data_IF_883605002029
#
_entry.id   IF_883605002029
#
_cell.length_a   1.000
_cell.length_b   1.000
_cell.length_c   1.000
_cell.angle_alpha   90.00
_cell.angle_beta   90.00
_cell.angle_gamma   90.00
#
_symmetry.space_group_name_H-M   'P 1'
#
loop_
_entity.id
_entity.type
_entity.pdbx_description
1 polymer ?
#
# COMPACT_ATOMS: atom_id res chain seq x y z
N UNK A 1 -8.23 14.57 28.78
CA UNK A 1 -8.98 16.00 28.58
C UNK A 1 -9.13 15.61 26.85
N UNK A 2 -10.24 15.45 26.46
CA UNK A 2 -10.03 15.19 25.03
C UNK A 2 -10.32 16.77 24.16
N UNK A 3 -9.61 17.01 23.04
CA UNK A 3 -10.37 18.65 22.50
C UNK A 3 -11.06 17.92 21.82
N UNK A 4 -12.53 18.44 21.76
CA UNK A 4 -13.27 18.46 21.56
C UNK A 4 -13.02 18.66 19.61
N UNK A 5 -12.44 18.54 19.27
CA UNK A 5 -11.77 19.34 17.52
C UNK A 5 -13.16 19.13 17.10
N UNK A 6 -14.02 20.01 16.52
CA UNK A 6 -15.31 20.39 15.97
C UNK A 6 -15.41 19.84 14.78
N UNK A 7 -16.34 19.53 14.38
CA UNK A 7 -17.02 19.04 12.66
C UNK A 7 -16.14 19.90 12.03
N UNK A 8 -15.64 18.83 11.01
CA UNK A 8 -14.18 18.93 9.73
C UNK A 8 -15.58 19.88 8.93
N UNK A 9 -14.55 20.36 8.20
CA UNK A 9 -14.86 21.50 7.13
C UNK A 9 -14.44 21.15 5.75
N UNK A 10 -14.96 21.27 4.95
CA UNK A 10 -14.62 21.33 3.55
C UNK A 10 -12.97 21.63 3.02
N UNK A 11 -12.96 23.14 3.56
CA UNK A 11 -11.64 23.24 3.63
C UNK A 11 -10.67 22.76 3.72
N UNK A 12 -10.91 22.44 5.42
CA UNK A 12 -9.83 20.97 6.03
C UNK A 12 -9.99 19.84 5.50
N UNK A 13 -10.94 19.06 4.72
CA UNK A 13 -11.04 18.20 3.59
C UNK A 13 -9.95 18.27 2.73
N UNK A 14 -10.17 19.27 2.02
CA UNK A 14 -9.18 19.93 0.60
C UNK A 14 -7.49 19.85 0.81
N UNK A 15 -7.56 20.67 2.42
CA UNK A 15 -6.14 21.07 2.39
C UNK A 15 -5.65 19.43 2.66
N UNK A 16 -6.29 18.28 3.11
CA UNK A 16 -5.90 17.11 3.71
C UNK A 16 -4.97 16.68 2.47
N UNK A 17 -6.25 16.34 1.49
CA UNK A 17 -5.86 15.96 0.33
C UNK A 17 -4.79 16.37 -0.52
N UNK A 18 -4.74 17.79 -0.35
CA UNK A 18 -3.18 18.95 -1.02
C UNK A 18 -2.31 18.29 -0.50
N UNK A 19 -2.13 18.09 1.04
CA UNK A 19 -0.81 17.49 1.88
C UNK A 19 -0.58 16.12 1.66
N UNK A 20 -1.54 15.37 1.43
CA UNK A 20 -1.28 13.94 1.01
C UNK A 20 -0.92 13.61 -0.37
N UNK A 21 -1.09 14.44 -0.73
CA UNK A 21 -0.98 14.09 -2.73
C UNK A 21 0.44 14.27 -2.87
N UNK A 22 0.99 15.39 -2.21
CA UNK A 22 2.71 16.00 -1.93
C UNK A 22 3.53 15.40 -1.75
N UNK A 23 2.67 14.72 -0.28
CA UNK A 23 3.92 13.92 0.36
C UNK A 23 4.17 12.31 -0.10
N UNK A 24 5.67 11.83 -0.19
CA UNK A 24 5.73 10.28 0.02
C UNK A 24 4.88 9.73 0.75
N UNK A 25 5.04 10.07 1.98
CA UNK A 25 4.80 9.12 3.13
C UNK A 25 3.49 9.95 3.98
N UNK A 26 3.13 9.24 5.04
CA UNK A 26 2.09 9.69 5.78
C UNK A 26 1.94 11.12 6.31
N UNK A 27 1.46 11.58 6.20
CA UNK A 27 1.19 13.24 7.00
C UNK A 27 0.48 13.11 7.90
N UNK A 28 0.53 14.06 9.06
CA UNK A 28 0.26 13.95 10.65
C UNK A 28 -1.23 14.75 9.99
N UNK A 29 -2.10 13.49 10.43
CA UNK A 29 -3.27 14.59 10.91
C UNK A 29 -4.18 14.41 12.47
N UNK A 30 -5.53 14.43 12.11
CA UNK A 30 -6.38 14.73 13.73
C UNK A 30 -6.65 13.50 14.09
N UNK A 31 -6.65 12.99 15.44
CA UNK A 31 -6.48 11.66 15.79
C UNK A 31 -8.20 10.78 15.50
N UNK A 32 -9.27 11.85 15.46
CA UNK A 32 -10.67 11.35 15.10
C UNK A 32 -10.94 11.85 13.40
N UNK A 33 -9.67 11.55 12.25
CA UNK A 33 -10.54 12.01 10.89
C UNK A 33 -11.20 11.41 10.73
N UNK A 34 -11.57 10.01 10.54
CA UNK A 34 -12.79 9.28 9.80
C UNK A 34 -14.15 9.48 10.81
N UNK A 35 -14.14 10.00 12.29
CA UNK A 35 -15.10 10.19 12.65
C UNK A 35 -15.35 11.63 12.20
N UNK A 36 -14.66 12.72 12.14
CA UNK A 36 -14.75 13.74 11.96
C UNK A 36 -15.48 14.19 10.54
N UNK A 37 -15.14 13.44 9.53
CA UNK A 37 -15.17 13.22 8.47
C UNK A 37 -16.40 12.50 7.85
N UNK A 38 -17.18 11.40 8.83
CA UNK A 38 -18.35 10.71 8.59
C UNK A 38 -19.26 11.82 9.29
N UNK A 39 -19.16 12.45 10.43
CA UNK A 39 -19.85 13.46 11.23
C UNK A 39 -20.42 14.31 10.04
N UNK A 40 -18.99 15.19 8.97
CA UNK A 40 -19.92 16.39 8.42
C UNK A 40 -20.47 15.76 7.28
N UNK A 41 -20.56 14.63 6.83
CA UNK A 41 -20.80 13.77 5.30
C UNK A 41 -22.53 13.42 6.28
N UNK A 42 -22.52 13.17 7.44
CA UNK A 42 -23.92 13.07 8.26
C UNK A 42 -24.99 14.42 7.88
N UNK A 43 -24.06 15.75 8.51
CA UNK A 43 -24.41 16.95 8.74
C UNK A 43 -25.45 17.19 7.23
N UNK A 44 -24.21 17.58 6.18
CA UNK A 44 -24.45 17.59 4.99
C UNK A 44 -25.87 16.89 4.06
N UNK A 45 -25.90 15.59 4.72
CA UNK A 45 -27.19 14.49 4.33
C UNK A 45 -28.04 14.79 4.82
N UNK A 46 -27.86 15.62 5.87
CA UNK A 46 -29.22 15.78 6.82
C UNK A 46 -29.90 17.42 6.41
N UNK A 47 -28.90 18.04 5.92
CA UNK A 47 -29.68 19.35 5.69
C UNK A 47 -29.73 19.38 4.08
N UNK A 48 -29.49 18.32 3.08
CA UNK A 48 -29.50 18.10 2.46
C UNK A 48 -31.14 17.24 2.24
N UNK A 49 -31.35 16.23 2.91
CA UNK A 49 -32.59 15.80 3.31
C UNK A 49 -33.94 16.80 3.92
N UNK A 50 -33.49 17.00 4.28
CA UNK A 50 -34.61 18.89 5.07
C UNK A 50 -34.78 19.80 4.52
N UNK A 51 -33.82 19.75 2.95
CA UNK A 51 -33.88 20.86 1.92
C UNK A 51 -35.01 20.37 1.37
N UNK A 52 -34.88 18.74 0.90
CA UNK A 52 -35.52 18.12 -0.83
C UNK A 52 -36.79 17.80 0.21
N UNK A 53 -36.98 18.15 1.52
CA UNK A 53 -38.44 18.12 1.90
C UNK A 53 -39.32 18.93 1.99
N UNK A 54 -38.49 20.17 1.35
CA UNK A 54 -39.02 21.54 1.82
C UNK A 54 -39.26 22.08 0.27
N UNK A 55 -38.25 22.45 -0.90
CA UNK A 55 -37.87 23.03 -1.96
C UNK A 55 -37.10 21.96 -2.55
N UNK A 56 -37.27 21.09 -3.85
CA UNK A 56 -36.71 20.38 -4.51
C UNK A 56 -35.87 20.76 -5.46
N UNK A 57 -36.67 21.61 -6.03
CA UNK A 57 -36.05 22.22 -7.54
C UNK A 57 -35.32 23.53 -6.76
N UNK A 58 -34.45 23.93 -5.55
CA UNK A 58 -34.44 24.94 -5.51
C UNK A 58 -32.98 25.27 -6.03
N UNK A 59 -32.10 26.34 -6.46
CA UNK A 59 -30.89 26.26 -6.64
C UNK A 59 -29.59 25.90 -5.55
N UNK A 60 -30.86 26.31 -4.39
CA UNK A 60 -29.51 25.76 -3.51
C UNK A 60 -30.08 24.21 -2.34
N UNK A 61 -30.67 23.39 -3.35
CA UNK A 61 -30.41 22.26 -3.28
C UNK A 61 -29.98 21.44 -4.14
N UNK A 62 -29.37 22.01 -5.05
CA UNK A 62 -28.28 21.09 -6.44
C UNK A 62 -27.13 21.41 -5.65
N UNK A 63 -26.93 22.95 -5.51
CA UNK A 63 -25.76 23.58 -4.40
C UNK A 63 -25.25 22.73 -3.46
N UNK A 64 -26.27 22.39 -2.24
CA UNK A 64 -25.81 21.30 -1.40
C UNK A 64 -25.75 19.92 -1.77
N UNK A 65 -26.32 19.23 -3.05
CA UNK A 65 -26.06 18.05 -3.62
C UNK A 65 -24.54 17.61 -3.97
N UNK A 66 -24.28 18.88 -4.65
CA UNK A 66 -22.68 19.09 -5.07
C UNK A 66 -22.21 19.16 -3.89
N UNK A 67 -21.84 20.15 -3.03
CA UNK A 67 -21.11 19.72 -2.13
C UNK A 67 -21.25 18.65 -1.01
N UNK A 68 -22.68 17.80 -1.33
CA UNK A 68 -22.75 16.44 -0.70
C UNK A 68 -21.51 15.36 -1.15
N UNK A 69 -21.91 15.33 -2.69
CA UNK A 69 -21.30 14.86 -3.83
C UNK A 69 -19.44 14.79 -3.76
N UNK A 70 -19.17 16.08 -3.75
CA UNK A 70 -17.73 16.52 -3.67
C UNK A 70 -17.35 15.94 -2.08
N UNK A 71 -18.02 16.03 -0.85
CA UNK A 71 -17.42 16.08 0.62
C UNK A 71 -16.91 14.44 0.53
N UNK A 72 -18.23 13.74 -0.04
CA UNK A 72 -18.23 12.54 -0.11
C UNK A 72 -16.75 12.01 -0.79
N UNK A 73 -16.78 12.16 -1.88
CA UNK A 73 -15.57 11.99 -3.08
C UNK A 73 -14.24 12.11 -2.21
N UNK A 74 -14.50 13.61 -1.94
CA UNK A 74 -13.31 13.63 -1.45
C UNK A 74 -12.60 13.01 -0.03
N UNK A 75 -13.19 13.09 1.18
CA UNK A 75 -13.16 11.92 1.70
C UNK A 75 -12.97 10.16 1.27
N UNK A 76 -13.53 9.42 0.35
CA UNK A 76 -12.96 8.46 -0.29
C UNK A 76 -11.41 8.48 -0.86
N UNK A 77 -11.44 9.84 -1.38
CA UNK A 77 -9.89 9.79 -1.89
C UNK A 77 -8.91 10.34 -0.56
N UNK A 78 -9.26 10.49 0.42
CA UNK A 78 -8.38 10.46 1.59
C UNK A 78 -7.97 9.10 1.64
N UNK A 79 -9.44 8.62 2.18
CA UNK A 79 -9.08 7.13 2.38
C UNK A 79 -7.99 6.40 1.81
N UNK A 80 -8.64 6.34 0.11
CA UNK A 80 -8.19 5.89 -0.79
C UNK A 80 -5.91 5.80 -0.95
N UNK A 81 -5.55 7.46 -0.79
CA UNK A 81 -4.71 7.87 -1.01
C UNK A 81 -3.79 7.21 0.75
N UNK A 82 -4.36 7.63 1.60
CA UNK A 82 -3.68 6.95 2.84
C UNK A 82 -3.74 5.72 2.94
N UNK A 83 -4.39 4.18 2.67
CA UNK A 83 -4.48 3.31 2.37
C UNK A 83 -3.42 2.63 1.60
N UNK A 84 -3.39 3.14 0.27
CA UNK A 84 -1.79 3.19 -0.78
C UNK A 84 -0.83 3.21 0.68
N UNK A 85 -0.41 4.47 1.22
CA UNK A 85 0.41 4.59 1.81
C UNK A 85 0.74 4.15 2.72
N UNK A 86 -0.15 3.20 3.57
CA UNK A 86 -0.02 2.52 4.79
C UNK A 86 0.09 0.87 4.38
N UNK A 87 -0.33 0.79 3.41
CA UNK A 87 -0.03 -0.60 2.52
C UNK A 87 1.45 -0.63 2.33
N UNK A 88 2.04 0.42 1.79
CA UNK A 88 3.86 0.54 1.60
C UNK A 88 4.51 0.50 2.31
N UNK A 89 3.79 1.41 3.63
CA UNK A 89 4.84 1.26 4.85
C UNK A 89 4.60 0.00 5.82
N UNK A 90 3.61 -0.46 6.08
CA UNK A 90 3.41 -2.23 6.21
C UNK A 90 4.74 -3.18 5.20
N UNK A 91 4.45 -3.30 4.62
CA UNK A 91 5.79 -3.56 3.31
C UNK A 91 6.93 -3.68 3.92
N UNK A 92 7.21 -2.16 3.80
CA UNK A 92 8.33 -2.08 4.37
C UNK A 92 8.80 -2.47 6.02
N UNK A 93 7.69 -2.73 6.93
CA UNK A 93 8.02 -2.70 7.93
C UNK A 93 8.29 -4.43 8.38
N UNK A 94 7.49 -5.14 7.47
CA UNK A 94 7.37 -6.62 7.37
C UNK A 94 9.16 -6.60 6.91
N UNK A 95 9.73 -6.26 6.25
CA UNK A 95 11.38 -6.06 5.84
C UNK A 95 12.33 -5.45 7.09
N UNK A 96 11.36 -5.49 8.13
CA UNK A 96 12.27 -5.02 9.69
C UNK A 96 12.54 -3.58 9.37
N UNK A 97 12.39 -2.85 8.63
CA UNK A 97 12.44 -1.41 8.57
C UNK A 97 11.91 -0.53 9.63
N UNK A 98 12.71 0.38 10.01
CA UNK A 98 11.90 1.04 11.17
C UNK A 98 10.57 2.16 10.23
N UNK A 99 9.91 1.77 11.32
CA UNK A 99 8.57 2.94 10.56
C UNK A 99 7.84 3.88 11.32
N UNK A 100 7.16 5.05 10.96
CA UNK A 100 6.33 6.05 11.60
C UNK A 100 5.12 5.67 11.81
N UNK A 101 4.75 4.83 13.32
CA UNK A 101 3.49 4.70 13.27
C UNK A 101 2.70 5.62 14.27
N UNK A 102 3.24 6.76 14.89
CA UNK A 102 2.69 7.48 15.46
C UNK A 102 1.48 8.67 14.59
N UNK A 103 2.17 8.54 13.37
CA UNK A 103 1.01 9.20 12.19
C UNK A 103 -0.40 8.76 12.30
N UNK A 104 -0.91 7.45 12.48
CA UNK A 104 -1.55 6.85 11.80
C UNK A 104 -2.68 6.87 13.29
N UNK A 105 -4.00 7.16 12.73
CA UNK A 105 -5.18 7.33 13.62
C UNK A 105 -5.53 5.90 14.26
N UNK A 106 -6.62 5.61 15.08
CA UNK A 106 -6.50 4.01 15.58
C UNK A 106 -7.18 3.37 14.79
N UNK A 107 -8.00 3.82 13.38
CA UNK A 107 -8.79 2.56 12.92
C UNK A 107 -7.50 2.54 11.60
N UNK A 108 -6.36 3.50 11.60
CA UNK A 108 -5.67 3.12 10.41
C UNK A 108 -4.63 1.84 10.76
N UNK A 109 -4.05 1.72 12.44
CA UNK A 109 -3.32 1.25 13.28
C UNK A 109 -3.88 -0.11 13.13
N UNK A 110 -5.05 -0.10 12.97
CA UNK A 110 -5.33 -1.73 13.24
C UNK A 110 -5.43 -1.83 12.05
N UNK A 111 -5.97 -1.45 10.35
CA UNK A 111 -5.87 -1.51 9.25
C UNK A 111 -4.17 -2.09 9.11
N UNK A 112 -2.99 -1.20 9.61
CA UNK A 112 -1.76 -1.42 9.82
C UNK A 112 -1.70 -2.79 10.25
N UNK A 113 -1.46 -3.22 11.38
CA UNK A 113 -1.73 -3.97 11.90
C UNK A 113 -1.89 -5.84 11.10
N UNK A 114 -3.18 -5.67 10.79
CA UNK A 114 -3.71 -6.62 9.63
C UNK A 114 -2.79 -6.95 8.40
N UNK A 115 -2.62 -6.13 7.67
CA UNK A 115 -1.98 -5.61 6.65
C UNK A 115 0.00 -6.58 6.87
N UNK A 116 -0.11 -6.15 8.25
CA UNK A 116 1.83 -6.09 8.67
C UNK A 116 1.69 -7.64 8.81
N UNK A 117 0.63 -8.29 9.21
CA UNK A 117 0.17 -9.60 9.66
C UNK A 117 0.59 -10.21 8.19
N UNK A 118 -0.67 -10.28 7.49
CA UNK A 118 -0.28 -10.67 5.87
C UNK A 118 0.91 -10.43 5.27
N UNK A 119 1.37 -9.47 5.32
CA UNK A 119 3.02 -9.35 4.84
C UNK A 119 4.01 -10.30 4.98
N UNK A 120 3.81 -10.61 6.39
CA UNK A 120 4.67 -11.28 7.37
C UNK A 120 4.10 -13.32 6.97
N UNK A 121 3.25 -13.43 6.79
CA UNK A 121 2.93 -14.50 6.75
C UNK A 121 3.15 -15.02 5.11
N UNK A 122 2.61 -14.02 4.16
CA UNK A 122 3.13 -14.29 2.45
C UNK A 122 4.24 -14.59 2.66
N UNK A 123 5.69 -13.76 3.75
CA UNK A 123 7.16 -14.15 3.06
C UNK A 123 7.12 -15.79 3.90
N UNK A 124 6.41 -16.10 5.17
CA UNK A 124 6.82 -17.31 5.66
C UNK A 124 6.24 -18.48 4.99
N UNK A 125 5.11 -18.24 3.94
CA UNK A 125 5.13 -19.08 3.31
C UNK A 125 6.36 -19.45 2.07
N UNK A 126 7.15 -18.28 1.75
CA UNK A 126 8.14 -18.45 0.82
C UNK A 126 9.47 -19.12 1.50
N UNK A 127 9.62 -18.95 2.60
CA UNK A 127 10.39 -19.34 3.73
C UNK A 127 10.44 -21.08 3.77
N UNK A 128 9.32 -21.08 4.20
CA UNK A 128 8.72 -22.71 4.23
C UNK A 128 8.86 -23.36 2.91
N UNK A 129 8.20 -22.89 1.31
CA UNK A 129 8.63 -23.42 -0.43
C UNK A 129 10.43 -23.48 -0.36
N UNK A 130 10.93 -22.36 -0.09
CA UNK A 130 12.08 -22.87 -0.30
C UNK A 130 13.15 -23.55 0.47
N UNK A 131 12.78 -24.17 1.54
CA UNK A 131 13.45 -24.59 2.23
C UNK A 131 14.80 -23.97 3.45
N UNK A 132 14.67 -22.52 3.48
CA UNK A 132 15.31 -21.56 3.99
C UNK A 132 14.70 -21.58 5.58
N UNK A 133 13.50 -22.10 5.90
CA UNK A 133 12.49 -22.25 7.06
C UNK A 133 13.67 -23.42 7.99
N UNK A 134 13.98 -23.60 8.55
CA UNK A 134 15.45 -24.29 9.51
C UNK A 134 14.64 -24.62 10.83
N UNK A 135 13.48 -23.81 11.27
CA UNK A 135 12.97 -24.47 12.87
C UNK A 135 11.95 -23.68 12.08
N UNK A 136 11.08 -24.20 13.01
CA UNK A 136 9.51 -24.44 13.51
C UNK A 136 9.36 -24.06 14.35
N UNK A 137 8.99 -22.82 15.13
CA UNK A 137 8.92 -22.78 16.46
C UNK A 137 7.67 -22.71 16.98
N UNK A 138 7.31 -23.60 17.56
CA UNK A 138 5.98 -24.46 17.87
C UNK A 138 5.35 -23.32 18.59
N UNK A 139 4.31 -22.54 18.38
CA UNK A 139 3.22 -21.79 18.82
C UNK A 139 3.21 -21.96 20.72
N UNK A 140 3.53 -21.03 21.50
CA UNK A 140 3.87 -21.41 22.81
C UNK A 140 2.67 -20.48 23.32
N UNK A 141 1.22 -20.40 23.32
CA UNK A 141 0.08 -19.96 23.22
C UNK A 141 -0.99 -21.40 22.91
N UNK A 142 -0.24 -22.74 22.30
CA UNK A 142 -1.12 -23.94 22.48
C UNK A 142 -1.06 -24.72 23.55
N UNK A 143 -1.85 -24.62 24.65
CA UNK A 143 -1.85 -25.56 25.53
C UNK A 143 -1.08 -26.68 25.36
N UNK A 144 -0.57 -27.47 26.25
CA UNK A 144 -0.04 -28.96 25.51
C UNK A 144 -1.11 -29.79 25.89
N UNK A 145 -1.54 -30.23 24.60
CA UNK A 145 -2.74 -31.46 24.64
C UNK A 145 -1.80 -33.00 25.46
N UNK A 146 -2.97 -33.02 26.33
CA UNK A 146 -2.31 -33.80 27.30
C UNK A 146 -1.81 -35.40 26.99
N UNK A 147 -0.77 -35.93 26.66
CA UNK A 147 0.07 -36.98 26.65
C UNK A 147 -1.12 -38.54 27.05
N UNK A 148 -1.06 -39.39 26.22
CA UNK A 148 -1.98 -40.18 26.59
C UNK A 148 -1.10 -41.20 27.75
N UNK A 149 -2.12 -41.94 28.97
CA UNK A 149 -1.19 -41.99 29.85
C UNK A 149 -1.09 -43.68 28.95
N UNK A 150 -0.06 -44.50 29.28
CA UNK A 150 0.61 -45.67 28.86
C UNK A 150 0.00 -46.80 29.75
N UNK A 151 -0.97 -47.30 29.22
CA UNK A 151 -1.56 -48.49 29.64
C UNK A 151 -0.59 -49.26 30.38
N UNK A 152 -0.52 -50.11 31.95
CA UNK A 152 -0.03 -50.69 32.53
C UNK A 152 -0.05 -52.53 31.29
N UNK A 153 0.98 -52.61 31.48
CA UNK A 153 1.50 -54.55 31.27
C UNK A 153 0.92 -55.29 32.37
N UNK A 154 -0.14 -56.76 31.71
CA UNK A 154 -0.22 -57.17 33.03
C UNK A 154 -0.14 -58.91 32.19
N UNK A 155 0.76 -59.66 33.26
CA UNK A 155 1.49 -60.73 32.60
C UNK A 155 0.65 -61.87 32.21
N UNK A 156 0.84 -63.10 32.05
CA UNK A 156 0.29 -64.23 31.42
C UNK A 156 0.02 -65.27 32.38
N UNK A 157 -1.50 -65.65 31.89
CA UNK A 157 -1.82 -67.15 31.95
C UNK A 157 -2.66 -67.47 33.05
N UNK A 158 -3.25 -69.16 32.92
CA UNK A 158 -3.59 -70.07 31.92
C UNK A 158 -4.60 -70.53 31.29
N UNK A 159 -5.30 -71.41 30.49
CA UNK A 159 -6.44 -71.54 29.44
C UNK A 159 -7.18 -72.32 30.58
N UNK A 160 -8.43 -72.66 30.01
CA UNK A 160 -9.23 -74.06 29.59
C UNK A 160 -10.39 -73.32 28.62
N UNK A 161 -10.58 -74.00 27.53
CA UNK A 161 -11.05 -74.56 26.96
C UNK A 161 -12.84 -74.79 26.71
N UNK A 162 -13.13 -74.78 25.13
CA UNK A 162 -14.61 -75.18 24.70
C UNK A 162 -15.47 -74.48 24.71
N UNK A 163 -16.18 -73.91 23.45
CA UNK A 163 -17.38 -74.74 22.86
C UNK A 163 -17.96 -73.81 21.68
N UNK A 164 -18.20 -74.33 20.50
CA UNK A 164 -19.54 -73.67 19.82
C UNK A 164 -19.93 -72.70 19.05
N UNK A 165 -19.38 -73.01 17.67
CA UNK A 165 -20.22 -71.92 16.76
C UNK A 165 -21.32 -72.88 16.07
N UNK A 166 -22.74 -72.66 15.69
CA UNK A 166 -22.58 -71.65 14.48
C UNK A 166 -24.21 -70.99 14.56
N UNK A 167 -24.44 -70.56 13.65
CA UNK A 167 -24.52 -69.23 12.95
C UNK A 167 -26.46 -69.03 12.34
N UNK A 168 -26.31 -67.46 12.71
CA UNK A 168 -27.03 -66.88 12.37
C UNK A 168 -26.96 -65.04 12.15
N UNK A 169 -27.74 -64.27 11.53
CA UNK A 169 -28.29 -64.45 10.52
C UNK A 169 -27.61 -63.27 9.81
N UNK A 170 -27.49 -63.18 8.79
CA UNK A 170 -27.57 -61.96 7.67
C UNK A 170 -28.89 -61.53 7.09
N UNK A 171 -29.20 -60.52 7.59
CA UNK A 171 -30.49 -59.94 6.71
C UNK A 171 -30.16 -58.75 6.63
N UNK A 172 -29.87 -58.22 5.09
CA UNK A 172 -29.91 -57.07 4.27
C UNK A 172 -30.88 -55.96 4.53
N UNK A 173 -30.73 -55.01 3.81
CA UNK A 173 -31.23 -53.48 3.61
C UNK A 173 -31.26 -52.21 4.52
N UNK A 174 -31.16 -51.40 3.48
CA UNK A 174 -30.95 -50.81 2.18
C UNK A 174 -30.15 -49.77 1.84
N UNK A 175 -29.10 -50.23 1.20
CA UNK A 175 -28.64 -48.83 0.48
C UNK A 175 -29.32 -48.50 -0.80
N UNK A 176 -29.73 -47.21 -0.22
CA UNK A 176 -30.72 -46.01 -1.19
C UNK A 176 -29.44 -45.24 -1.66
N UNK A 177 -29.25 -45.03 -2.65
CA UNK A 177 -28.38 -44.09 -3.68
C UNK A 177 -29.35 -42.30 -3.35
N UNK A 178 -28.37 -41.45 -3.21
CA UNK A 178 -28.44 -40.27 -3.68
C UNK A 178 -27.14 -39.68 -4.44
N UNK A 179 -26.81 -39.57 -5.11
CA UNK A 179 -25.86 -39.13 -6.24
C UNK A 179 -26.45 -37.77 -6.03
N UNK A 180 -25.09 -37.14 -5.37
CA UNK A 180 -25.61 -35.49 -5.86
C UNK A 180 -24.72 -35.51 -6.16
N UNK A 181 -25.49 -34.63 -7.44
CA UNK A 181 -25.26 -33.69 -8.46
C UNK A 181 -24.47 -32.59 -8.13
N UNK A 182 -23.22 -32.99 -9.29
CA UNK A 182 -22.43 -31.62 -8.97
C UNK A 182 -23.78 -30.79 -9.68
N UNK A 183 -23.90 -29.34 -9.39
CA UNK A 183 -24.45 -28.26 -9.93
C UNK A 183 -23.57 -27.73 -11.22
N UNK A 184 -23.72 -28.62 -12.71
CA UNK A 184 -23.61 -28.04 -13.76
C UNK A 184 -23.47 -26.37 -14.01
N UNK A 185 -22.49 -26.10 -13.54
CA UNK A 185 -23.00 -24.25 -14.28
C UNK A 185 -23.29 -23.94 -15.41
N UNK A 186 -24.36 -23.80 -15.76
CA UNK A 186 -25.04 -23.30 -17.26
C UNK A 186 -23.57 -22.32 -17.99
N UNK A 187 -23.74 -22.47 -19.67
CA UNK A 187 -23.09 -21.99 -20.29
C UNK A 187 -23.82 -20.54 -19.95
N UNK A 188 -22.73 -19.31 -19.67
CA UNK A 188 -22.86 -18.29 -19.83
C UNK A 188 -23.48 -17.84 -20.96
N UNK A 189 -24.49 -17.09 -21.51
CA UNK A 189 -24.63 -16.37 -22.34
C UNK A 189 -23.60 -15.24 -22.10
N UNK A 190 -22.89 -15.19 -23.68
CA UNK A 190 -22.21 -13.68 -23.46
C UNK A 190 -23.27 -12.66 -23.95
N UNK A 191 -23.89 -12.10 -22.87
CA UNK A 191 -24.75 -10.40 -22.88
C UNK A 191 -23.64 -9.72 -23.13
N UNK A 192 -23.53 -9.27 -24.11
CA UNK A 192 -22.68 -7.92 -24.56
C UNK A 192 -23.19 -7.04 -23.42
N UNK A 193 -22.71 -6.51 -22.40
CA UNK A 193 -22.60 -5.54 -21.74
C UNK A 193 -22.15 -4.56 -21.95
N UNK A 194 -23.32 -3.69 -22.59
CA UNK A 194 -22.38 -2.07 -23.11
C UNK A 194 -21.36 -1.67 -22.16
N UNK A 195 -20.33 -1.44 -22.54
CA UNK A 195 -19.04 -0.78 -22.38
C UNK A 195 -19.80 1.23 -22.06
N UNK A 196 -20.61 1.24 -20.99
CA UNK A 196 -21.02 2.89 -21.14
C UNK A 196 -19.43 3.43 -20.89
N UNK A 197 -19.38 4.22 -21.61
CA UNK A 197 -17.93 5.23 -21.95
C UNK A 197 -17.45 5.70 -20.48
N UNK A 198 -16.58 5.31 -19.92
CA UNK A 198 -15.67 5.79 -18.85
C UNK A 198 -15.42 7.36 -19.09
N UNK A 199 -15.45 8.34 -18.73
CA UNK A 199 -15.35 9.28 -18.65
C UNK A 199 -13.91 9.70 -18.94
N UNK A 200 -13.25 10.01 -19.71
CA UNK A 200 -12.18 10.39 -20.22
C UNK A 200 -11.51 11.68 -19.45
N UNK A 201 -11.23 11.47 -18.20
CA UNK A 201 -11.07 12.92 -17.32
C UNK A 201 -8.83 12.99 -17.87
N UNK A 202 -8.99 14.12 -18.92
CA UNK A 202 -8.05 14.39 -19.56
C UNK A 202 -7.61 14.92 -17.86
N UNK A 203 -6.36 15.42 -17.83
CA UNK A 203 -5.29 16.22 -16.89
C UNK A 203 -5.19 17.70 -17.15
N UNK A 204 -5.92 18.11 -18.07
CA UNK A 204 -6.46 19.38 -18.74
C UNK A 204 -7.31 20.67 -17.50
N UNK A 205 -8.12 20.01 -17.18
CA UNK A 205 -9.25 21.11 -16.20
C UNK A 205 -8.50 22.04 -14.92
N UNK A 206 -7.20 21.76 -14.54
CA UNK A 206 -6.62 22.32 -13.81
C UNK A 206 -5.99 24.05 -14.24
N UNK A 207 -6.33 24.25 -15.26
CA UNK A 207 -5.81 25.90 -15.68
C UNK A 207 -7.16 26.68 -16.24
N UNK A 208 -7.32 27.54 -15.18
CA UNK A 208 -7.46 28.69 -15.15
C UNK A 208 -8.25 29.02 -14.28
N UNK A 209 -7.24 29.68 -13.15
CA UNK A 209 -7.54 30.86 -12.03
C UNK A 209 -6.96 32.20 -12.27
N UNK A 210 -7.68 33.05 -13.21
CA UNK A 210 -6.68 34.32 -13.63
C UNK A 210 -6.39 35.18 -12.10
N UNK A 211 -5.27 35.53 -12.60
CA UNK A 211 -4.48 36.05 -10.94
C UNK A 211 -4.39 37.06 -11.45
N UNK A 212 -5.85 37.89 -11.01
CA UNK A 212 -5.78 39.56 -11.19
C UNK A 212 -6.86 39.78 -10.47
N UNK A 213 -6.36 39.92 -9.14
CA UNK A 213 -6.62 41.18 -7.66
C UNK A 213 -5.70 40.95 -6.45
N UNK A 214 -4.21 41.01 -6.59
CA UNK A 214 -3.88 41.61 -5.53
C UNK A 214 -2.90 42.74 -5.54
N UNK A 215 -3.68 44.15 -5.29
CA UNK A 215 -2.99 45.67 -5.26
C UNK A 215 -1.72 46.06 -4.16
N UNK A 216 -0.71 45.84 -4.95
CA UNK A 216 -0.17 46.80 -4.38
C UNK A 216 1.06 47.50 -4.82
N UNK A 217 1.23 49.05 -4.31
CA UNK A 217 1.51 49.95 -4.32
C UNK A 217 3.02 49.95 -4.95
N UNK A 218 3.70 50.74 -5.91
CA UNK A 218 5.00 50.83 -6.89
C UNK A 218 6.17 51.26 -6.17
N UNK A 219 7.23 50.50 -5.80
CA UNK A 219 8.27 51.18 -5.62
C UNK A 219 9.27 51.31 -6.88
N UNK A 220 9.55 52.10 -8.01
CA UNK A 220 10.76 52.31 -8.72
C UNK A 220 11.74 51.91 -9.62
N UNK A 221 11.44 51.94 -10.47
CA UNK A 221 12.70 51.80 -11.89
C UNK A 221 14.09 51.81 -11.30
N UNK A 222 14.72 50.89 -12.00
CA UNK A 222 15.89 50.68 -13.21
C UNK A 222 16.66 50.48 -13.49
N UNK A 223 17.54 49.67 -14.31
CA UNK A 223 17.12 49.25 -16.20
C UNK A 223 17.80 47.94 -16.23
N UNK A 224 17.20 47.93 -17.43
CA UNK A 224 17.13 47.09 -18.31
C UNK A 224 18.89 46.23 -19.11
N UNK A 225 19.06 45.25 -19.12
CA UNK A 225 20.38 44.60 -19.32
C UNK A 225 20.28 43.40 -20.57
N UNK A 226 20.46 43.94 -22.02
CA UNK A 226 20.07 42.99 -23.26
C UNK A 226 21.57 41.94 -22.93
N UNK A 227 21.12 40.68 -22.92
CA UNK A 227 21.67 39.79 -23.74
C UNK A 227 20.87 39.08 -24.08
N UNK A 228 21.13 38.21 -25.37
CA UNK A 228 20.86 37.07 -26.12
C UNK A 228 21.67 36.13 -25.63
N UNK A 229 21.24 34.56 -26.56
CA UNK A 229 21.74 33.62 -25.47
C UNK A 229 23.25 32.88 -25.78
N UNK A 230 23.58 32.65 -24.74
CA UNK A 230 24.84 31.86 -25.27
C UNK A 230 24.99 30.44 -23.95
N UNK A 231 25.25 29.29 -25.15
CA UNK A 231 25.93 28.54 -25.08
C UNK A 231 25.66 27.00 -24.11
N UNK A 232 25.23 25.78 -24.53
CA UNK A 232 24.98 24.68 -23.72
C UNK A 232 25.75 24.57 -22.57
N UNK A 233 25.18 24.33 -21.59
CA UNK A 233 26.39 24.10 -20.53
C UNK A 233 25.67 22.57 -19.79
N UNK A 234 26.45 21.71 -20.24
CA UNK A 234 26.47 20.20 -20.19
C UNK A 234 25.72 19.75 -18.44
N UNK A 235 24.88 19.09 -18.17
CA UNK A 235 24.26 19.10 -16.78
C UNK A 235 24.94 18.48 -15.72
N UNK A 236 25.31 19.45 -14.97
CA UNK A 236 25.54 19.36 -13.70
C UNK A 236 25.58 17.96 -13.10
N UNK A 237 26.40 16.80 -13.36
CA UNK A 237 25.27 15.62 -12.34
C UNK A 237 25.55 15.49 -11.15
N UNK A 238 26.37 16.28 -10.65
CA UNK A 238 26.75 16.49 -9.01
C UNK A 238 25.64 16.88 -8.30
N UNK A 239 25.00 17.95 -8.83
CA UNK A 239 23.56 18.28 -8.39
C UNK A 239 22.87 17.16 -8.07
N UNK A 240 22.89 16.42 -9.14
CA UNK A 240 21.61 15.34 -8.98
C UNK A 240 22.20 14.10 -8.21
N UNK A 241 23.44 13.97 -7.52
CA UNK A 241 23.98 13.00 -6.70
C UNK A 241 24.75 11.70 -7.67
N UNK A 242 24.49 12.09 -9.11
CA UNK A 242 25.43 11.25 -10.15
C UNK A 242 26.73 11.03 -10.13
N UNK A 243 27.80 10.52 -10.60
CA UNK A 243 28.70 10.39 -10.63
C UNK A 243 29.64 10.00 -11.73
N UNK A 244 30.09 10.36 -12.89
CA UNK A 244 30.83 9.21 -13.98
C UNK A 244 31.94 8.76 -13.65
N UNK A 245 31.92 7.50 -13.74
CA UNK A 245 33.47 6.68 -13.43
C UNK A 245 33.51 6.17 -14.57
N UNK A 246 35.29 6.18 -14.80
CA UNK A 246 35.45 4.98 -15.36
C UNK A 246 36.38 4.21 -14.80
N UNK A 247 36.12 2.63 -15.18
CA UNK A 247 36.56 1.90 -14.18
C UNK A 247 38.01 1.43 -15.16
N UNK A 248 39.12 1.68 -13.86
CA UNK A 248 40.16 0.69 -14.03
C UNK A 248 40.78 -0.57 -13.79
N UNK A 249 40.05 -1.18 -12.71
CA UNK A 249 40.46 -2.29 -12.43
C UNK A 249 39.57 -3.33 -13.16
N UNK A 250 40.24 -4.85 -13.13
CA UNK A 250 40.03 -5.88 -13.92
C UNK A 250 38.92 -6.72 -12.80
N UNK A 251 37.97 -7.51 -12.94
CA UNK A 251 37.50 -8.82 -12.24
C UNK A 251 36.41 -7.82 -10.95
N UNK A 252 35.99 -6.83 -11.06
CA UNK A 252 34.65 -6.32 -10.33
C UNK A 252 33.79 -7.25 -9.89
N UNK A 253 33.35 -8.06 -9.17
CA UNK A 253 32.23 -8.89 -8.59
C UNK A 253 30.52 -8.14 -9.29
N UNK A 254 29.82 -8.72 -9.93
CA UNK A 254 28.32 -7.77 -9.85
C UNK A 254 28.31 -7.57 -8.53
N UNK A 255 27.77 -6.14 -8.89
CA UNK A 255 26.66 -5.73 -7.31
C UNK A 255 25.28 -5.14 -7.57
N UNK A 256 24.51 -5.51 -6.69
CA UNK A 256 23.18 -4.61 -6.73
C UNK A 256 23.75 -3.24 -6.19
N UNK A 257 23.40 -2.45 -7.21
CA UNK A 257 22.97 -0.66 -6.18
C UNK A 257 21.37 -0.86 -6.11
N UNK A 258 21.02 0.51 -5.79
CA UNK A 258 19.40 1.01 -5.31
C UNK A 258 18.77 0.83 -6.26
N UNK A 259 19.42 0.93 -7.89
CA UNK A 259 18.59 1.04 -8.91
C UNK A 259 18.27 0.23 -10.03
N UNK A 260 19.57 -0.29 -9.97
CA UNK A 260 20.36 -1.50 -11.14
C UNK A 260 21.48 -2.55 -10.10
N UNK A 261 21.13 -3.63 -10.83
CA UNK A 261 22.89 -4.34 -11.00
C UNK A 261 23.56 -4.37 -11.89
N UNK A 262 25.07 -3.99 -11.27
CA UNK A 262 26.23 -3.50 -12.03
C UNK A 262 27.35 -4.39 -11.92
N UNK A 263 27.52 -4.57 -12.88
CA UNK A 263 28.65 -5.55 -13.71
C UNK A 263 29.42 -4.93 -14.69
N UNK A 264 30.22 -4.58 -14.23
CA UNK A 264 31.52 -3.65 -14.41
C UNK A 264 32.57 -4.54 -14.84
N UNK A 265 33.09 -3.83 -16.52
CA UNK A 265 34.42 -4.29 -16.71
C UNK A 265 35.20 -3.29 -16.91
N UNK A 266 36.75 -3.74 -16.98
CA UNK A 266 37.66 -2.69 -17.17
C UNK A 266 37.60 -1.50 -18.11
N UNK A 267 37.92 -0.12 -18.50
CA UNK A 267 37.82 1.01 -18.85
C UNK A 267 36.16 1.15 -19.35
N UNK A 268 35.16 0.53 -18.63
CA UNK A 268 33.81 0.73 -18.90
C UNK A 268 33.73 2.32 -17.85
N UNK A 269 33.14 3.10 -18.73
CA UNK A 269 32.87 4.38 -18.43
C UNK A 269 30.85 4.51 -18.07
N UNK A 270 30.67 4.40 -17.00
CA UNK A 270 29.24 4.37 -15.76
C UNK A 270 28.96 5.90 -15.45
N UNK A 271 27.37 5.90 -15.48
CA UNK A 271 27.20 6.52 -14.60
C UNK A 271 26.41 6.01 -13.76
N UNK A 272 26.54 6.60 -12.21
CA UNK A 272 25.98 6.19 -10.88
C UNK A 272 26.11 6.87 -10.05
N UNK A 273 25.50 6.46 -8.70
CA UNK A 273 24.85 7.38 -7.47
C UNK A 273 26.33 7.62 -6.94
N UNK A 274 26.15 8.69 -6.58
CA UNK A 274 27.66 9.63 -5.81
C UNK A 274 28.45 8.60 -4.86
N UNK A 275 27.40 7.81 -3.89
CA UNK A 275 27.67 6.71 -2.60
C UNK A 275 28.46 5.47 -3.07
N UNK A 276 28.39 4.86 -4.80
CA UNK A 276 28.41 3.91 -4.59
C UNK A 276 30.22 4.11 -5.82
N UNK A 277 29.95 5.02 -6.26
CA UNK A 277 30.92 6.00 -7.31
C UNK A 277 32.33 6.00 -6.27
N UNK A 278 32.10 6.53 -4.93
CA UNK A 278 32.81 6.78 -4.30
C UNK A 278 33.66 5.82 -3.70
N UNK A 279 33.07 4.44 -2.95
CA UNK A 279 33.59 3.38 -2.79
C UNK A 279 34.36 2.83 -3.86
N UNK A 280 33.64 2.93 -5.09
CA UNK A 280 35.32 2.21 -6.43
C UNK A 280 36.14 2.59 -6.24
N UNK A 281 36.24 4.38 -6.20
CA UNK A 281 37.24 5.54 -6.54
C UNK A 281 38.12 4.88 -5.20
N UNK A 282 37.31 5.13 -3.84
CA UNK A 282 38.26 4.85 -2.86
C UNK A 282 39.21 3.33 -2.74
N UNK A 283 38.82 2.31 -3.12
CA UNK A 283 39.42 1.25 -3.49
C UNK A 283 40.20 0.87 -4.57
N UNK A 284 40.51 2.21 -5.07
CA UNK A 284 41.59 2.60 -6.32
C UNK A 284 41.21 1.44 -7.53
N UNK A 285 39.74 1.32 -7.90
CA UNK A 285 38.84 0.60 -8.81
C UNK A 285 38.51 1.42 -9.82
N UNK A 286 37.88 2.64 -9.79
CA UNK A 286 37.88 3.74 -10.86
C UNK A 286 38.14 5.30 -10.97
N UNK A 287 38.24 5.77 -11.56
CA UNK A 287 38.74 7.64 -11.89
C UNK A 287 37.53 8.38 -12.09
N UNK A 288 37.06 9.07 -11.55
CA UNK A 288 36.08 10.15 -11.94
C UNK A 288 36.32 10.82 -13.16
N UNK A 289 35.45 10.36 -14.18
CA UNK A 289 35.71 11.46 -15.38
C UNK A 289 35.49 12.67 -15.51
N UNK A 290 35.21 13.68 -15.83
CA UNK A 290 34.51 15.05 -16.18
C UNK A 290 34.43 14.87 -17.88
N UNK A 291 32.96 15.08 -18.55
CA UNK A 291 32.80 15.14 -19.51
C UNK A 291 33.32 16.42 -20.07
N UNK A 292 34.04 16.60 -21.02
CA UNK A 292 34.94 17.42 -22.00
C UNK A 292 33.64 18.56 -22.58
N UNK A 293 33.70 19.78 -22.44
CA UNK A 293 32.74 20.50 -23.30
C UNK A 293 32.62 20.24 -24.95
#
# INVERSE_FOLDING_TARGET
MGEENGPMTDDEISAIIRMETKSPGLTTVRRDLYKAMATHQKVLKTEYSNLLSKDPDSIIAEGLNQRRKSCMENSQRIVSIRTKKILNLASRASEGADVPIDKLTEEERTFFDRVLALCKEQKDIFKRLNGTQKYISPDISAAPSPKPAPAPVAEDGPAEEDTAVPPVTAEEFPVEGSRTEEPAIPPADEEDFPIEDEPDFSEEEFRDIPADELDVPPAAAEPVGENAPSDTAAPDYREKGMLMIRVTADGIPTFAGSTQNYTLRKEDVVLMPENLAQVLINRDMAVEVKPSP
#
